data_IF_534001001444
#
_entry.id   IF_534001001444
#
_cell.length_a   1.000
_cell.length_b   1.000
_cell.length_c   1.000
_cell.angle_alpha   90.00
_cell.angle_beta   90.00
_cell.angle_gamma   90.00
#
_symmetry.space_group_name_H-M   'P 1'
#
loop_
_entity.id
_entity.type
_entity.pdbx_description
1 polymer ?
#
# COMPACT_ATOMS: atom_id res chain seq x y z
N UNK A 1 -7.57 41.51 7.02
CA UNK A 1 -7.46 40.25 6.32
C UNK A 1 -7.97 40.27 4.79
N UNK A 2 -7.23 40.00 4.16
CA UNK A 2 -7.54 39.77 2.43
C UNK A 2 -8.95 39.42 2.95
N UNK A 3 -10.03 39.95 1.91
CA UNK A 3 -11.56 39.25 1.44
C UNK A 3 -10.63 37.49 1.16
N UNK A 4 -12.10 36.95 1.23
CA UNK A 4 -11.76 35.89 1.26
C UNK A 4 -12.03 35.46 -0.49
N UNK A 5 -13.15 36.39 -1.09
CA UNK A 5 -13.30 36.86 -2.59
C UNK A 5 -12.03 37.08 -3.24
N UNK A 6 -11.54 38.09 -3.10
CA UNK A 6 -10.28 38.12 -3.36
C UNK A 6 -9.39 37.07 -3.78
N UNK A 7 -8.73 36.41 -2.64
CA UNK A 7 -7.99 35.32 -2.67
C UNK A 7 -8.40 34.29 -3.78
N UNK A 8 -9.86 33.72 -3.37
CA UNK A 8 -10.27 32.63 -4.81
C UNK A 8 -10.26 33.22 -6.01
N UNK A 9 -10.35 34.83 -5.93
CA UNK A 9 -9.98 35.14 -7.47
C UNK A 9 -8.85 35.00 -7.86
N UNK A 10 -7.67 35.29 -6.82
CA UNK A 10 -6.46 35.55 -7.21
C UNK A 10 -5.93 33.94 -7.49
N UNK A 11 -6.67 32.87 -7.03
CA UNK A 11 -6.91 31.41 -6.94
C UNK A 11 -6.79 30.78 -7.98
N UNK A 12 -7.95 31.98 -8.90
CA UNK A 12 -8.30 30.70 -9.76
C UNK A 12 -7.39 31.93 -11.06
N UNK A 13 -7.27 33.13 -11.39
CA UNK A 13 -6.27 33.49 -12.06
C UNK A 13 -4.84 32.58 -12.23
N UNK A 14 -4.74 32.46 -10.93
CA UNK A 14 -2.95 31.29 -11.25
C UNK A 14 -3.40 29.97 -11.61
N UNK A 15 -4.71 29.41 -11.50
CA UNK A 15 -4.99 27.96 -11.89
C UNK A 15 -5.00 27.89 -13.16
N UNK A 16 -5.86 28.94 -13.58
CA UNK A 16 -6.07 29.34 -15.02
C UNK A 16 -4.48 29.89 -15.92
N UNK A 17 -3.62 30.17 -15.70
CA UNK A 17 -2.53 31.17 -16.17
C UNK A 17 -1.45 30.42 -15.81
N UNK A 18 -0.58 31.23 -14.89
CA UNK A 18 1.32 30.52 -14.78
C UNK A 18 0.93 29.42 -13.66
N UNK A 19 -0.12 29.03 -13.03
CA UNK A 19 -0.07 27.71 -12.74
C UNK A 19 0.23 27.69 -11.05
N UNK A 20 -0.35 26.63 -10.37
CA UNK A 20 -0.46 27.31 -8.60
C UNK A 20 0.89 26.93 -8.43
N UNK A 21 1.98 25.98 -8.99
CA UNK A 21 3.22 26.46 -8.27
C UNK A 21 3.93 27.69 -8.05
N UNK A 22 3.86 28.66 -9.06
CA UNK A 22 3.86 29.69 -9.22
C UNK A 22 3.40 30.39 -8.31
N UNK A 23 2.14 30.35 -7.77
CA UNK A 23 1.34 31.22 -6.54
C UNK A 23 2.25 30.75 -5.10
N UNK A 24 3.06 29.30 -5.34
CA UNK A 24 3.17 28.85 -4.39
C UNK A 24 4.89 29.50 -3.76
N UNK A 25 5.16 29.99 -4.87
CA UNK A 25 6.81 30.63 -4.51
C UNK A 25 6.70 31.96 -5.12
N UNK A 26 5.68 32.47 -5.43
CA UNK A 26 5.46 33.94 -5.56
C UNK A 26 5.78 34.66 -4.58
N UNK A 27 6.44 35.65 -4.11
CA UNK A 27 6.04 36.64 -3.34
C UNK A 27 5.39 37.55 -2.82
N UNK A 28 4.40 37.67 -3.64
CA UNK A 28 2.70 38.13 -3.00
C UNK A 28 2.05 37.62 -2.60
N UNK A 29 2.06 35.93 -3.01
CA UNK A 29 0.98 35.37 -2.90
C UNK A 29 1.48 34.06 -2.02
N UNK A 30 2.87 33.52 -1.76
CA UNK A 30 3.26 32.27 -0.40
C UNK A 30 2.80 32.57 0.50
N UNK A 31 2.33 34.07 1.18
CA UNK A 31 2.34 34.03 2.46
C UNK A 31 0.62 33.65 2.69
N UNK A 32 -0.40 33.16 1.79
CA UNK A 32 -1.82 32.51 1.82
C UNK A 32 -1.96 31.16 2.19
N UNK A 33 -0.25 30.87 1.63
CA UNK A 33 -0.46 29.39 1.81
C UNK A 33 0.18 29.49 3.71
N UNK A 34 0.05 30.34 4.44
CA UNK A 34 1.11 30.26 5.66
C UNK A 34 -0.80 29.49 6.91
N UNK A 35 -0.61 28.96 7.42
CA UNK A 35 -1.26 28.94 8.58
C UNK A 35 -2.24 29.84 9.14
N UNK A 36 -1.29 30.63 9.48
CA UNK A 36 -1.92 32.03 10.11
C UNK A 36 -3.11 32.93 9.11
N UNK A 37 -3.20 32.90 7.63
CA UNK A 37 -3.62 33.20 6.79
C UNK A 37 -4.95 32.46 6.42
N UNK A 38 -5.17 31.20 6.79
CA UNK A 38 -6.20 30.14 6.04
C UNK A 38 -7.34 30.73 7.53
N UNK A 39 -8.98 30.52 6.98
CA UNK A 39 -9.71 30.01 7.91
C UNK A 39 -9.15 29.47 9.30
N UNK A 40 -9.56 29.48 10.52
CA UNK A 40 -9.25 28.48 11.36
C UNK A 40 -10.45 27.13 11.45
N UNK A 41 -10.04 26.43 10.91
CA UNK A 41 -10.79 24.99 11.20
C UNK A 41 -10.78 24.08 12.58
N UNK A 42 -11.88 23.61 13.04
CA UNK A 42 -11.88 23.35 14.75
C UNK A 42 -10.57 21.94 14.03
N UNK A 43 -10.29 21.59 13.56
CA UNK A 43 -9.33 20.42 12.77
C UNK A 43 -7.53 21.18 12.94
N UNK A 44 -7.57 22.41 12.33
CA UNK A 44 -6.37 23.23 12.36
C UNK A 44 -5.76 23.35 13.80
N UNK A 45 -6.24 22.84 14.85
CA UNK A 45 -5.51 22.37 16.31
C UNK A 45 -4.88 21.19 15.95
N UNK A 46 -5.22 20.15 15.29
CA UNK A 46 -4.70 18.69 15.18
C UNK A 46 -3.07 18.11 14.99
N UNK A 47 -2.37 19.71 14.35
CA UNK A 47 -1.26 19.28 14.11
C UNK A 47 -1.08 18.69 12.53
N UNK A 48 0.19 18.26 12.53
CA UNK A 48 0.74 17.93 10.58
C UNK A 48 0.20 16.11 11.11
N UNK A 49 -0.71 15.57 11.75
CA UNK A 49 -0.82 13.88 11.95
C UNK A 49 -1.91 14.16 12.48
N UNK A 50 -3.08 14.46 12.35
CA UNK A 50 -4.55 14.48 12.99
C UNK A 50 -5.06 13.32 12.76
N UNK A 51 -4.24 12.05 13.04
CA UNK A 51 -5.40 11.38 13.72
C UNK A 51 -5.29 11.16 15.51
N UNK A 52 -6.38 12.29 16.09
CA UNK A 52 -6.32 11.50 17.87
C UNK A 52 -7.06 10.47 18.07
N UNK A 53 -6.54 9.04 18.16
CA UNK A 53 -7.47 8.43 18.13
C UNK A 53 -8.13 8.28 19.14
N UNK A 54 -9.60 7.90 19.80
CA UNK A 54 -10.39 7.82 20.65
C UNK A 54 -10.06 7.36 22.06
N UNK A 55 -9.04 7.77 22.98
CA UNK A 55 -8.49 7.33 23.76
C UNK A 55 -9.57 6.48 24.59
N UNK A 56 -10.96 6.74 24.75
CA UNK A 56 -11.95 6.57 25.50
C UNK A 56 -12.78 5.05 25.01
N UNK A 57 -12.00 4.56 24.12
CA UNK A 57 -12.36 3.45 23.20
C UNK A 57 -11.01 2.60 22.71
N UNK A 58 -10.36 2.25 24.31
CA UNK A 58 -9.58 0.86 23.79
C UNK A 58 -9.84 0.12 23.26
N UNK A 59 -9.96 -0.40 21.71
CA UNK A 59 -10.02 -1.66 21.41
C UNK A 59 -9.27 -2.66 22.23
N UNK A 60 -9.94 -3.68 23.26
CA UNK A 60 -9.16 -4.62 24.51
C UNK A 60 -7.99 -4.79 23.53
N UNK A 61 -6.74 -4.83 24.33
CA UNK A 61 -5.56 -5.08 23.80
C UNK A 61 -5.73 -6.58 24.02
N UNK A 62 -5.47 -7.15 22.56
CA UNK A 62 -5.54 -8.87 22.34
C UNK A 62 -4.43 -9.51 22.64
N UNK A 63 -4.46 -9.52 24.05
CA UNK A 63 -2.74 -10.34 23.93
C UNK A 63 -2.78 -11.69 23.44
N UNK A 64 -1.59 -11.59 22.62
CA UNK A 64 -1.16 -12.61 21.58
C UNK A 64 0.03 -13.45 21.88
N UNK A 65 -0.13 -14.67 22.19
CA UNK A 65 1.24 -15.58 22.87
C UNK A 65 1.35 -16.05 21.79
N UNK A 66 2.48 -17.18 22.12
CA UNK A 66 3.08 -18.32 21.33
C UNK A 66 1.74 -18.99 20.90
N UNK A 67 1.34 -19.58 21.60
CA UNK A 67 0.03 -20.48 21.30
C UNK A 67 -1.22 -19.99 20.44
N UNK A 68 -1.17 -18.65 20.51
CA UNK A 68 -2.06 -17.94 19.36
C UNK A 68 -2.06 -17.79 18.45
N UNK A 69 -0.29 -17.28 18.59
CA UNK A 69 0.14 -17.38 17.24
C UNK A 69 0.47 -18.87 16.20
N UNK A 70 0.64 -20.00 16.88
CA UNK A 70 0.43 -20.97 15.93
C UNK A 70 -0.71 -21.59 15.65
N UNK A 71 -1.71 -20.95 16.44
CA UNK A 71 -3.24 -21.87 16.53
C UNK A 71 -3.76 -20.66 15.13
N UNK A 72 -3.57 -19.10 15.09
CA UNK A 72 -3.36 -18.53 13.86
C UNK A 72 -2.52 -19.47 12.67
N UNK A 73 -1.86 -19.69 12.74
CA UNK A 73 -0.56 -20.40 11.53
C UNK A 73 -1.40 -21.63 11.22
N UNK A 74 -1.73 -22.10 11.95
CA UNK A 74 -2.46 -23.40 11.42
C UNK A 74 -3.67 -23.09 10.98
N UNK A 75 -4.70 -22.62 11.57
CA UNK A 75 -5.96 -22.15 10.54
C UNK A 75 -5.97 -21.47 9.52
N UNK A 76 -5.00 -20.40 9.16
CA UNK A 76 -4.43 -19.33 7.98
C UNK A 76 -4.20 -20.68 7.00
N UNK A 77 -3.33 -21.63 7.50
CA UNK A 77 -2.97 -22.56 6.51
C UNK A 77 -1.35 -21.95 5.99
N UNK A 78 -0.52 -21.66 6.78
CA UNK A 78 0.92 -20.81 6.52
C UNK A 78 1.45 -21.82 6.70
N UNK A 79 2.54 -22.44 5.72
CA UNK A 79 3.36 -22.83 5.61
C UNK A 79 4.37 -22.64 6.47
N UNK A 80 4.43 -23.20 7.84
CA UNK A 80 6.30 -22.29 8.98
C UNK A 80 7.36 -23.43 8.47
N UNK A 81 7.38 -24.32 7.49
CA UNK A 81 8.51 -24.67 6.71
C UNK A 81 9.30 -23.41 5.54
N UNK A 82 8.25 -23.79 5.04
CA UNK A 82 8.70 -22.46 4.29
C UNK A 82 8.97 -21.17 4.73
N UNK A 83 8.36 -20.44 5.51
CA UNK A 83 8.13 -19.11 6.38
C UNK A 83 9.93 -19.05 6.63
N UNK A 84 10.23 -20.45 8.08
CA UNK A 84 11.32 -20.32 8.68
C UNK A 84 12.51 -20.70 7.50
N UNK A 85 12.46 -21.13 6.70
CA UNK A 85 13.92 -21.75 5.67
C UNK A 85 13.77 -20.33 4.67
N UNK A 86 13.03 -19.08 4.37
CA UNK A 86 12.81 -18.45 2.73
C UNK A 86 12.67 -17.14 3.54
N UNK A 87 12.11 -17.22 4.75
CA UNK A 87 11.47 -15.63 5.70
C UNK A 87 10.29 -15.01 4.67
N UNK A 88 9.55 -15.73 3.56
CA UNK A 88 8.33 -15.87 3.00
C UNK A 88 8.00 -16.86 2.52
N UNK A 89 6.53 -16.07 2.68
CA UNK A 89 5.71 -17.39 1.99
C UNK A 89 4.27 -16.71 1.47
N UNK A 90 3.36 -17.21 0.39
CA UNK A 90 2.00 -16.97 0.16
C UNK A 90 1.04 -17.69 0.75
N UNK A 91 0.16 -17.15 0.63
CA UNK A 91 -0.90 -17.19 1.64
C UNK A 91 -2.36 -16.79 0.14
N UNK A 92 -3.07 -17.58 0.17
CA UNK A 92 -4.34 -17.52 -0.74
C UNK A 92 -5.87 -16.63 -0.26
N UNK A 93 -5.25 -15.27 0.98
CA UNK A 93 -6.16 -14.97 1.38
C UNK A 93 -7.28 -14.31 0.77
N UNK A 94 -7.22 -13.85 -0.74
CA UNK A 94 -8.31 -12.39 -1.08
C UNK A 94 -8.77 -13.15 -2.02
N UNK A 95 -9.07 -15.13 -1.96
CA UNK A 95 -9.90 -15.41 -3.07
C UNK A 95 -11.23 -15.49 -3.37
N UNK A 96 -11.71 -14.54 -2.13
CA UNK A 96 -13.32 -14.09 -1.57
C UNK A 96 -13.32 -12.75 -3.07
N UNK A 97 -12.44 -12.29 -3.19
CA UNK A 97 -12.76 -10.76 -4.28
C UNK A 97 -13.21 -11.28 -5.80
N UNK A 98 -13.12 -12.52 -6.37
CA UNK A 98 -13.49 -13.22 -7.48
C UNK A 98 -14.53 -13.81 -7.28
N UNK A 99 -14.93 -13.82 -6.30
CA UNK A 99 -16.37 -14.97 -5.37
C UNK A 99 -17.35 -13.86 -4.90
N UNK A 100 -17.24 -12.92 -4.62
CA UNK A 100 -18.57 -11.79 -4.29
C UNK A 100 -18.51 -10.75 -5.30
N UNK A 101 -20.22 -11.01 -5.82
CA UNK A 101 -20.53 -9.79 -6.46
C UNK A 101 -20.36 -8.60 -5.92
N UNK A 102 -20.08 -7.14 -6.72
CA UNK A 102 -20.21 -5.57 -6.07
C UNK A 102 -21.58 -6.07 -6.31
N UNK A 103 -21.93 -5.29 -5.20
CA UNK A 103 -23.25 -4.38 -4.49
C UNK A 103 -23.47 -3.18 -5.34
N UNK A 104 -23.45 -3.10 -6.55
CA UNK A 104 -23.28 -1.71 -6.90
C UNK A 104 -25.10 -1.08 -7.43
N UNK A 105 -25.50 -0.20 -7.52
CA UNK A 105 -27.18 0.60 -8.29
C UNK A 105 -26.28 0.74 -9.80
N UNK A 106 -25.09 1.54 -9.81
CA UNK A 106 -24.74 1.45 -11.66
C UNK A 106 -24.79 0.23 -12.37
N UNK A 107 -25.63 0.40 -13.22
CA UNK A 107 -25.68 -1.06 -14.61
C UNK A 107 -24.61 -1.43 -14.89
N UNK A 108 -23.79 -0.52 -14.98
CA UNK A 108 -22.51 -0.64 -15.85
C UNK A 108 -21.32 -1.82 -14.47
N UNK A 109 -21.73 -1.54 -13.51
CA UNK A 109 -21.15 -2.59 -12.63
C UNK A 109 -21.98 -3.64 -12.26
N UNK A 110 -23.52 -4.18 -12.30
CA UNK A 110 -23.88 -5.19 -11.98
C UNK A 110 -23.18 -6.32 -12.89
N UNK A 111 -23.06 -7.42 -11.61
CA UNK A 111 -22.39 -8.90 -11.97
C UNK A 111 -21.22 -8.58 -11.70
N UNK A 112 -20.06 -7.47 -11.72
CA UNK A 112 -18.92 -7.60 -11.83
C UNK A 112 -18.86 -7.94 -10.42
N UNK A 113 -17.70 -8.88 -9.97
CA UNK A 113 -16.49 -9.36 -8.84
C UNK A 113 -15.94 -8.10 -8.29
N UNK A 114 -15.16 -8.13 -7.02
CA UNK A 114 -14.87 -6.81 -6.73
C UNK A 114 -13.62 -7.09 -7.27
N UNK A 115 -12.92 -8.53 -7.40
CA UNK A 115 -11.90 -8.32 -8.30
C UNK A 115 -11.97 -7.63 -9.41
N UNK A 116 -12.53 -7.67 -10.53
CA UNK A 116 -12.78 -6.87 -11.50
C UNK A 116 -13.02 -5.43 -11.50
N UNK A 117 -13.59 -4.60 -10.36
CA UNK A 117 -13.09 -3.41 -10.04
C UNK A 117 -12.10 -3.22 -9.46
N UNK A 118 -11.33 -3.93 -8.83
CA UNK A 118 -10.27 -3.66 -8.16
C UNK A 118 -9.21 -3.46 -9.94
N UNK A 119 -9.39 -4.10 -10.97
CA UNK A 119 -8.79 -3.71 -12.30
C UNK A 119 -9.05 -3.03 -12.90
N UNK A 120 -10.64 -2.42 -12.78
CA UNK A 120 -11.04 -1.03 -13.41
C UNK A 120 -10.45 0.01 -12.72
N UNK A 121 -10.07 0.22 -11.69
CA UNK A 121 -9.07 0.66 -10.97
C UNK A 121 -7.82 1.78 -11.18
N UNK A 122 -7.29 0.36 -12.12
CA UNK A 122 -5.58 0.08 -12.56
C UNK A 122 -5.96 1.28 -14.01
N UNK A 123 -6.72 0.32 -14.87
CA UNK A 123 -7.36 1.05 -16.31
C UNK A 123 -7.62 2.61 -16.16
N UNK A 124 -8.69 3.26 -14.97
CA UNK A 124 -8.76 4.29 -14.94
C UNK A 124 -7.00 5.20 -14.50
N UNK A 125 -6.58 4.75 -13.68
CA UNK A 125 -5.31 5.00 -13.42
C UNK A 125 -4.85 5.35 -14.64
N UNK A 126 -3.97 4.23 -15.39
CA UNK A 126 -3.28 4.49 -16.69
C UNK A 126 -3.90 5.58 -17.90
N UNK A 127 -5.04 5.30 -17.49
CA UNK A 127 -5.97 6.35 -18.64
C UNK A 127 -6.08 7.78 -18.35
N UNK A 128 -5.66 7.91 -16.93
CA UNK A 128 -5.27 9.57 -16.47
C UNK A 128 -3.65 9.65 -16.20
N UNK A 129 -3.16 8.96 -16.24
CA UNK A 129 -1.82 8.98 -16.00
C UNK A 129 -1.02 9.51 -17.02
N UNK A 130 -0.28 11.39 -17.11
CA UNK A 130 0.31 11.72 -18.01
C UNK A 130 1.54 10.84 -17.83
N UNK A 131 2.31 10.55 -18.96
CA UNK A 131 3.37 9.98 -19.08
C UNK A 131 4.49 11.24 -19.73
N UNK A 132 4.74 11.50 -18.54
CA UNK A 132 5.97 12.86 -18.43
C UNK A 132 7.21 13.25 -19.00
N UNK A 133 7.07 11.51 -19.30
CA UNK A 133 8.87 11.09 -20.06
C UNK A 133 9.07 10.06 -21.09
N UNK A 134 9.99 9.55 -21.66
CA UNK A 134 9.92 8.56 -22.72
C UNK A 134 10.38 7.23 -22.08
N UNK A 135 10.58 7.27 -21.00
CA UNK A 135 10.49 6.14 -19.85
C UNK A 135 9.32 5.89 -19.69
N UNK A 136 8.70 4.75 -19.76
CA UNK A 136 7.43 4.19 -19.36
C UNK A 136 8.47 3.83 -17.81
N UNK A 137 7.53 4.46 -17.09
CA UNK A 137 7.82 3.86 -15.47
C UNK A 137 8.30 2.77 -15.23
N UNK A 138 8.66 2.13 -13.99
CA UNK A 138 9.13 0.85 -13.28
C UNK A 138 7.82 0.04 -13.06
N UNK A 139 6.88 0.83 -13.30
CA UNK A 139 5.33 0.04 -12.99
C UNK A 139 5.01 0.73 -11.77
N UNK A 140 5.26 1.52 -11.40
CA UNK A 140 4.67 2.29 -9.93
C UNK A 140 3.80 3.20 -10.51
N UNK A 141 2.50 2.97 -9.42
CA UNK A 141 1.45 4.03 -9.59
C UNK A 141 1.82 4.74 -8.31
N UNK A 142 2.80 5.86 -8.74
CA UNK A 142 3.40 6.93 -7.28
C UNK A 142 1.88 8.10 -6.95
N UNK A 143 0.84 7.54 -8.01
CA UNK A 143 -0.31 8.43 -7.15
C UNK A 143 -1.53 7.70 -6.81
N UNK A 144 -1.15 6.61 -6.73
CA UNK A 144 -2.42 5.58 -6.53
C UNK A 144 -1.81 5.27 -5.30
N UNK A 145 -1.97 5.96 -4.49
CA UNK A 145 -1.61 5.69 -3.03
C UNK A 145 -3.37 5.75 -1.99
N UNK A 146 -3.72 4.57 -1.64
CA UNK A 146 -4.69 4.58 -1.09
C UNK A 146 -5.55 4.14 -2.00
N UNK A 147 -5.52 3.28 -3.02
CA UNK A 147 -6.43 2.96 -4.30
C UNK A 147 -7.93 2.13 -2.90
N UNK A 148 -8.73 2.24 -4.17
CA UNK A 148 -10.05 1.01 -2.97
C UNK A 148 -9.59 0.01 -2.90
N UNK A 149 -9.02 -0.88 -3.83
CA UNK A 149 -8.49 -2.25 -3.91
C UNK A 149 -8.05 -2.10 -2.58
N UNK A 150 -6.82 -1.61 -2.15
CA UNK A 150 -5.69 -1.23 -0.98
C UNK A 150 -6.96 -1.11 0.50
N UNK A 151 -7.19 -0.31 -0.18
CA UNK A 151 -8.47 0.08 1.58
C UNK A 151 -9.31 -1.29 1.45
N UNK A 152 -10.08 -1.46 0.38
CA UNK A 152 -10.77 -3.24 0.76
C UNK A 152 -10.18 -4.33 1.15
N UNK A 153 -8.56 -4.82 0.96
CA UNK A 153 -7.65 -5.94 0.99
C UNK A 153 -7.46 -5.64 3.17
N UNK A 154 -7.42 -3.88 3.36
CA UNK A 154 -6.96 -4.11 4.45
C UNK A 154 -7.75 -3.95 5.57
N UNK A 155 -8.97 -4.22 5.33
CA UNK A 155 -10.39 -4.32 6.10
C UNK A 155 -10.76 -5.71 6.41
N UNK A 156 -9.84 -6.70 5.37
CA UNK A 156 -9.89 -8.29 5.59
C UNK A 156 -8.97 -8.62 7.35
N UNK A 157 -10.32 -9.05 7.92
CA UNK A 157 -9.46 -9.14 9.75
C UNK A 157 -8.71 -10.98 9.00
N UNK A 158 -8.85 -11.36 8.41
CA UNK A 158 -7.68 -12.55 7.71
C UNK A 158 -6.52 -12.08 7.71
N UNK A 159 -6.55 -11.29 6.95
CA UNK A 159 -5.20 -10.55 6.41
C UNK A 159 -4.36 -9.59 7.84
N UNK A 160 -5.21 -9.10 8.48
CA UNK A 160 -4.81 -9.12 9.90
C UNK A 160 -4.04 -9.91 10.81
N UNK A 161 -4.96 -11.10 10.70
CA UNK A 161 -4.38 -12.11 11.45
C UNK A 161 -3.32 -12.65 10.80
N UNK A 162 -2.95 -12.61 9.73
CA UNK A 162 -2.02 -13.43 9.33
C UNK A 162 -0.83 -12.51 9.32
N UNK A 163 -0.56 -11.41 9.37
CA UNK A 163 0.28 -10.62 9.79
C UNK A 163 0.74 -10.47 11.49
N UNK A 164 0.02 -10.92 12.42
CA UNK A 164 -0.16 -11.23 13.66
C UNK A 164 0.12 -12.31 14.16
N UNK A 165 0.06 -13.76 12.95
CA UNK A 165 0.76 -14.79 13.30
C UNK A 165 2.38 -14.65 12.78
N UNK A 166 2.78 -14.04 11.94
CA UNK A 166 3.70 -13.89 11.00
C UNK A 166 5.19 -13.36 12.23
N UNK A 167 4.44 -12.38 12.72
CA UNK A 167 5.44 -11.69 13.21
C UNK A 167 5.98 -12.72 14.76
N UNK A 168 7.70 -12.12 14.73
CA UNK A 168 8.04 -12.86 15.88
C UNK A 168 8.04 -12.16 17.53
N UNK A 169 7.79 -11.06 17.67
CA UNK A 169 7.07 -10.15 18.67
C UNK A 169 5.80 -10.53 19.51
N UNK A 170 4.88 -11.57 18.94
CA UNK A 170 3.74 -11.59 19.15
C UNK A 170 2.83 -10.09 19.71
N UNK A 171 3.00 -8.98 18.45
CA UNK A 171 2.54 -8.21 19.35
C UNK A 171 1.27 -8.12 18.30
N UNK A 172 -0.09 -7.88 18.96
CA UNK A 172 -1.41 -7.49 17.89
C UNK A 172 -1.54 -6.55 17.25
N UNK A 173 -0.27 -5.38 17.92
CA UNK A 173 -0.48 -3.89 17.47
C UNK A 173 0.01 -3.63 16.16
N UNK A 174 -0.49 -3.45 15.27
CA UNK A 174 0.22 -3.21 13.85
C UNK A 174 -0.05 -1.62 13.50
N UNK A 175 1.09 -0.69 12.39
CA UNK A 175 0.86 0.01 11.61
C UNK A 175 0.80 -0.06 10.65
N UNK A 176 0.03 0.02 9.31
CA UNK A 176 0.23 -0.26 8.31
C UNK A 176 0.92 1.39 7.16
N UNK A 177 1.78 1.29 6.92
CA UNK A 177 2.14 2.55 5.89
C UNK A 177 1.36 2.40 4.61
N UNK A 178 0.93 3.74 4.03
CA UNK A 178 0.41 3.73 2.65
C UNK A 178 1.81 3.55 1.77
N UNK A 179 1.57 2.29 0.91
CA UNK A 179 2.36 1.79 -0.03
C UNK A 179 1.65 2.16 -1.44
N UNK A 180 2.79 2.94 -2.43
CA UNK A 180 2.25 2.91 -4.00
C UNK A 180 1.57 1.42 -4.47
N UNK A 181 0.97 0.91 -5.28
CA UNK A 181 0.70 0.09 -6.12
C UNK A 181 1.49 0.04 -7.49
N UNK A 182 1.93 -1.60 -7.35
CA UNK A 182 2.05 -1.51 -8.71
C UNK A 182 1.25 -1.98 -9.77
N UNK A 183 1.87 -2.03 -11.43
CA UNK A 183 1.54 -2.62 -12.25
C UNK A 183 2.65 -3.19 -13.17
N UNK A 184 2.44 -4.50 -13.11
CA UNK A 184 3.80 -5.40 -13.64
C UNK A 184 3.39 -4.90 -15.13
N UNK A 185 4.52 -5.29 -15.90
CA UNK A 185 3.99 -5.39 -16.94
C UNK A 185 5.76 -5.90 -17.85
N UNK A 186 5.44 -6.52 -19.10
CA UNK A 186 6.81 -7.19 -19.56
C UNK A 186 7.90 -6.65 -19.68
N UNK A 187 9.09 -6.31 -19.19
CA UNK A 187 10.51 -5.92 -19.17
C UNK A 187 10.69 -4.77 -18.27
N UNK A 188 9.73 -4.94 -17.59
CA UNK A 188 9.51 -3.74 -16.21
C UNK A 188 9.89 -4.82 -14.76
N UNK A 189 10.97 -5.30 -14.77
CA UNK A 189 11.11 -6.22 -13.77
C UNK A 189 12.76 -5.83 -12.98
N UNK A 190 13.15 -4.80 -12.12
CA UNK A 190 13.52 -4.60 -11.10
C UNK A 190 12.60 -3.62 -9.99
N UNK A 191 12.20 -4.00 -8.85
CA UNK A 191 12.42 -4.06 -8.02
C UNK A 191 12.15 -4.57 -6.44
N UNK A 192 12.81 -5.39 -6.09
CA UNK A 192 12.41 -5.53 -4.50
C UNK A 192 11.80 -5.72 -3.71
N UNK A 193 10.33 -6.44 -4.45
CA UNK A 193 9.17 -5.98 -3.14
C UNK A 193 9.36 -6.73 -2.24
N UNK A 194 10.63 -7.49 -1.36
CA UNK A 194 10.59 -7.89 -0.44
C UNK A 194 9.15 -7.86 0.68
N UNK A 195 9.06 -8.97 0.51
CA UNK A 195 9.00 -9.26 2.38
C UNK A 195 9.86 -9.03 3.34
N UNK A 196 10.63 -7.64 3.46
CA UNK A 196 11.67 -7.36 4.44
C UNK A 196 11.14 -7.61 5.87
N UNK A 197 11.94 -8.43 6.45
CA UNK A 197 11.70 -8.92 8.02
C UNK A 197 13.36 -7.84 8.55
N UNK A 198 12.93 -6.62 8.22
CA UNK A 198 13.67 -5.49 8.76
C UNK A 198 13.58 -5.14 10.03
N UNK A 199 13.59 -6.20 11.04
CA UNK A 199 13.20 -6.80 12.39
C UNK A 199 12.32 -6.70 12.74
N UNK A 200 11.63 -5.99 13.37
CA UNK A 200 9.89 -6.12 14.05
C UNK A 200 8.71 -6.01 12.67
N UNK A 201 9.20 -5.54 11.10
CA UNK A 201 8.53 -5.35 10.04
C UNK A 201 7.96 -6.08 9.49
N UNK A 202 7.02 -6.52 8.68
CA UNK A 202 6.72 -7.24 8.11
C UNK A 202 6.01 -6.49 6.64
N UNK A 203 6.39 -6.95 5.88
CA UNK A 203 6.19 -6.05 4.09
C UNK A 203 5.17 -7.42 3.71
N UNK A 204 3.74 -7.13 2.79
CA UNK A 204 2.96 -7.80 2.82
C UNK A 204 2.51 -7.35 1.36
N UNK A 205 3.20 -8.42 0.13
CA UNK A 205 2.18 -7.58 -1.26
C UNK A 205 1.07 -8.21 -1.51
N UNK A 206 0.24 -8.38 -2.41
CA UNK A 206 -0.89 -8.96 -2.77
C UNK A 206 -1.39 -8.62 -4.30
N UNK A 207 -0.57 -9.51 -5.07
CA UNK A 207 -0.76 -10.10 -6.27
C UNK A 207 -2.11 -10.06 -6.92
N UNK A 208 -2.48 -9.34 -8.25
CA UNK A 208 -3.99 -9.51 -8.43
C UNK A 208 -4.24 -10.04 -9.64
N UNK A 209 -3.06 -10.66 -10.52
CA UNK A 209 -3.01 -11.68 -11.72
C UNK A 209 -1.83 -12.56 -11.22
N UNK A 210 -1.67 -13.18 -12.18
CA UNK A 210 -1.12 -14.46 -12.36
C UNK A 210 0.23 -13.95 -12.75
N UNK A 211 1.42 -13.95 -11.91
CA UNK A 211 3.05 -13.80 -12.12
C UNK A 211 3.27 -15.16 -12.86
N UNK A 212 4.30 -14.40 -14.51
CA UNK A 212 4.81 -15.21 -15.25
C UNK A 212 6.18 -15.07 -14.93
N UNK A 213 6.96 -16.48 -16.02
CA UNK A 213 8.63 -16.70 -15.02
C UNK A 213 8.97 -14.83 -16.02
N UNK A 214 8.50 -13.95 -16.17
CA UNK A 214 9.56 -13.09 -17.14
C UNK A 214 8.39 -11.36 -16.60
N UNK A 215 7.48 -11.83 -15.50
CA UNK A 215 6.64 -11.02 -14.75
C UNK A 215 6.47 -11.22 -13.59
N UNK A 216 7.35 -11.12 -12.72
CA UNK A 216 7.30 -12.24 -11.55
C UNK A 216 7.96 -11.07 -10.64
N UNK A 217 7.70 -10.86 -9.33
CA UNK A 217 9.04 -10.53 -8.44
C UNK A 217 9.37 -11.37 -7.79
N UNK A 218 11.31 -10.55 -8.23
CA UNK A 218 12.31 -12.05 -7.81
C UNK A 218 12.55 -11.92 -6.06
N UNK A 219 12.72 -13.07 -5.23
CA UNK A 219 12.76 -12.45 -3.82
C UNK A 219 14.14 -13.78 -3.65
N UNK A 220 15.04 -12.86 -2.89
CA UNK A 220 16.35 -13.62 -2.67
C UNK A 220 16.21 -14.14 -1.37
N UNK A 221 16.13 -15.95 -0.88
CA UNK A 221 15.94 -16.18 0.32
C UNK A 221 17.43 -15.83 1.28
N UNK A 222 16.53 -15.39 2.65
CA UNK A 222 17.68 -15.16 3.23
C UNK A 222 17.97 -13.80 3.38
N UNK A 223 17.76 -12.98 2.89
CA UNK A 223 18.30 -11.44 3.11
C UNK A 223 17.81 -10.80 3.71
N UNK A 224 16.78 -11.40 4.85
CA UNK A 224 16.40 -10.92 5.86
C UNK A 224 16.09 -12.02 7.13
N UNK A 225 16.82 -12.49 7.23
CA UNK A 225 17.20 -13.57 7.95
C UNK A 225 18.97 -13.02 9.04
N UNK A 226 19.01 -13.09 10.32
CA UNK A 226 19.82 -12.26 10.65
C UNK A 226 21.43 -13.84 10.63
N UNK A 227 22.10 -13.58 9.57
CA UNK A 227 23.33 -14.73 9.27
C UNK A 227 24.33 -13.47 9.11
N UNK A 228 25.67 -14.30 8.48
CA UNK A 228 26.68 -13.88 8.45
C UNK A 228 26.76 -12.97 6.66
N UNK A 229 27.64 -11.43 6.72
CA UNK A 229 27.31 -10.62 6.25
C UNK A 229 27.15 -10.76 4.46
N UNK A 230 26.20 -10.90 3.77
CA UNK A 230 25.98 -11.32 2.13
C UNK A 230 27.31 -11.40 1.61
N UNK A 231 28.27 -11.44 1.94
CA UNK A 231 29.93 -11.95 1.40
C UNK A 231 29.83 -13.30 1.44
N UNK A 232 29.16 -13.67 2.07
CA UNK A 232 29.87 -15.45 2.88
C UNK A 232 28.60 -16.43 1.84
N UNK A 233 27.15 -15.85 1.79
CA UNK A 233 26.11 -16.58 0.92
C UNK A 233 27.07 -16.78 -0.76
N UNK A 234 27.02 -18.41 -1.21
CA UNK A 234 27.11 -18.53 -2.09
C UNK A 234 26.22 -17.90 -3.23
N UNK A 235 26.87 -17.47 -3.98
CA UNK A 235 25.79 -16.93 -6.02
C UNK A 235 25.50 -18.07 -6.12
N UNK A 236 24.00 -18.02 -5.77
CA UNK A 236 23.23 -18.96 -6.15
C UNK A 236 22.40 -18.11 -6.97
N UNK A 237 22.37 -18.67 -7.99
CA UNK A 237 21.37 -17.99 -9.01
C UNK A 237 20.66 -17.47 -8.33
N UNK A 238 19.58 -15.97 -9.00
CA UNK A 238 17.81 -16.18 -8.44
C UNK A 238 16.96 -17.47 -8.71
N UNK A 239 16.51 -17.77 -7.65
CA UNK A 239 15.63 -18.55 -7.55
C UNK A 239 14.26 -18.28 -8.30
N UNK A 240 13.97 -18.50 -9.65
CA UNK A 240 12.80 -17.41 -9.96
C UNK A 240 11.73 -18.96 -9.86
N UNK A 241 10.79 -18.20 -8.85
CA UNK A 241 9.83 -19.03 -8.48
C UNK A 241 8.75 -19.30 -9.27
N UNK A 242 8.98 -20.12 -10.28
CA UNK A 242 7.60 -21.06 -10.67
C UNK A 242 6.89 -21.46 -10.17
N UNK A 243 5.77 -21.60 -10.52
CA UNK A 243 4.61 -22.35 -9.33
C UNK A 243 3.55 -22.12 -10.50
N UNK A 244 2.98 -23.59 -10.73
CA UNK A 244 1.75 -23.91 -11.76
C UNK A 244 0.28 -23.10 -11.99
#
# INVERSE_FOLDING_TARGET
MADLRSQLGLFYEYATGPGIGAMRTGPATYRLFRPSVRPSYTTSSLGTYSYRHNMSKVFGTVAVDRQVQQSLRSWIGIDEQIWNQLGSVNVGLFEWTRQFACMSTDPRLQGKSMYELMLLEFDIYQHHLRQASRDRGCGWCTNMVHSLGQQLIRQDPVHYCCHVALRADCRASLVSYPCPTQIQQPGYGVDGADTWQAGSHIGGLVMLDTETSKDCTEILPGITMPGPAYKDLPTAAPTSIHWP
#
